data_IF_180830879291
#
_entry.id   IF_180830879291
#
_cell.length_a   1.000
_cell.length_b   1.000
_cell.length_c   1.000
_cell.angle_alpha   90.00
_cell.angle_beta   90.00
_cell.angle_gamma   90.00
#
_symmetry.space_group_name_H-M   'P 1'
#
loop_
_entity.id
_entity.type
_entity.pdbx_description
1 polymer ?
#
# COMPACT_ATOMS: atom_id res chain seq x y z
N UNK A 1 25.62 11.82 -21.04
CA UNK A 1 24.70 12.12 -20.09
C UNK A 1 23.58 11.73 -19.55
N UNK A 2 23.33 10.63 -20.13
CA UNK A 2 21.96 9.88 -19.61
C UNK A 2 22.43 8.13 -19.73
N UNK A 3 23.33 7.76 -18.88
CA UNK A 3 23.56 6.35 -18.63
C UNK A 3 23.70 5.63 -17.10
N UNK A 4 23.69 6.76 -16.55
CA UNK A 4 24.39 7.00 -14.76
C UNK A 4 23.35 6.72 -13.76
N UNK A 5 21.85 6.38 -14.59
CA UNK A 5 21.16 6.40 -13.71
C UNK A 5 20.40 4.48 -13.22
N UNK A 6 20.89 3.62 -14.67
CA UNK A 6 20.54 2.83 -14.32
C UNK A 6 21.15 1.62 -13.37
N UNK A 7 22.26 2.22 -12.88
CA UNK A 7 23.54 0.98 -12.10
C UNK A 7 23.96 1.93 -10.87
N UNK A 8 22.59 2.01 -10.10
CA UNK A 8 22.65 1.41 -8.53
C UNK A 8 21.80 0.99 -7.98
N UNK A 9 21.69 -0.23 -8.36
CA UNK A 9 20.79 -1.16 -7.64
C UNK A 9 21.50 -0.74 -5.85
N UNK A 10 20.86 -0.47 -5.34
CA UNK A 10 21.20 -0.85 -4.10
C UNK A 10 21.38 -1.86 -3.37
N UNK A 11 22.82 -1.79 -2.73
CA UNK A 11 23.57 -3.22 -2.81
C UNK A 11 22.67 -3.27 -1.42
N UNK A 12 22.13 -4.85 -0.85
CA UNK A 12 21.47 -4.82 0.36
C UNK A 12 22.82 -5.08 1.40
N UNK A 13 22.60 -4.07 2.01
CA UNK A 13 23.37 -4.09 3.12
C UNK A 13 22.64 -4.43 4.64
N UNK A 14 22.72 -5.59 4.96
CA UNK A 14 21.98 -5.67 5.92
C UNK A 14 22.18 -5.33 7.29
N UNK A 15 23.62 -4.61 7.56
CA UNK A 15 23.83 -4.03 8.93
C UNK A 15 23.53 -2.75 9.04
N UNK A 16 22.22 -1.82 7.79
CA UNK A 16 22.25 -0.83 7.93
C UNK A 16 21.25 0.03 9.62
N UNK A 17 20.72 -1.76 9.59
CA UNK A 17 19.60 -1.76 10.62
C UNK A 17 20.60 -2.32 11.93
N UNK A 18 20.26 -1.63 12.81
CA UNK A 18 20.85 -2.24 14.43
C UNK A 18 19.87 -1.64 15.47
N UNK A 19 20.54 -2.24 16.53
CA UNK A 19 20.23 -2.19 17.88
C UNK A 19 19.84 -0.67 18.31
N UNK A 20 18.88 0.25 18.35
CA UNK A 20 19.18 1.78 18.73
C UNK A 20 19.18 1.91 20.31
N UNK A 21 19.31 0.97 21.37
CA UNK A 21 19.13 0.65 22.34
C UNK A 21 17.56 1.36 23.32
N UNK A 22 17.61 1.68 24.47
CA UNK A 22 16.41 1.86 25.42
C UNK A 22 16.06 3.06 25.43
N UNK A 23 15.30 3.73 25.72
CA UNK A 23 14.88 4.76 26.20
C UNK A 23 14.95 4.72 27.95
N UNK A 24 15.18 5.63 28.66
CA UNK A 24 14.87 5.65 30.29
C UNK A 24 13.77 5.26 30.81
N UNK A 25 13.51 3.79 31.61
CA UNK A 25 12.52 3.58 32.41
C UNK A 25 12.51 3.78 33.81
N UNK A 26 11.38 4.65 34.23
CA UNK A 26 11.50 5.07 35.85
C UNK A 26 13.02 4.11 36.54
N UNK A 27 13.52 2.85 37.05
CA UNK A 27 14.60 2.84 37.11
C UNK A 27 15.69 2.65 36.35
N UNK A 28 15.10 2.14 35.41
CA UNK A 28 16.04 1.60 34.41
C UNK A 28 16.58 2.35 33.65
N UNK A 29 18.09 2.95 33.48
CA UNK A 29 18.97 3.67 32.75
C UNK A 29 18.43 3.70 31.21
N UNK A 30 18.64 4.81 30.33
CA UNK A 30 19.20 5.09 28.95
C UNK A 30 20.27 3.59 28.65
N UNK A 31 19.89 2.91 27.74
CA UNK A 31 20.71 2.11 26.82
C UNK A 31 21.22 3.00 25.75
N UNK A 32 22.66 3.13 24.92
CA UNK A 32 22.81 3.32 24.09
C UNK A 32 22.95 3.11 22.69
N UNK A 33 22.74 3.52 21.82
CA UNK A 33 22.61 2.73 20.46
C UNK A 33 23.84 1.77 20.82
N UNK A 34 24.02 0.44 19.60
CA UNK A 34 24.87 -0.41 19.74
C UNK A 34 24.60 -0.88 18.37
N UNK A 35 25.75 -0.35 17.33
CA UNK A 35 25.45 -0.25 15.77
C UNK A 35 26.20 -1.80 15.67
N UNK A 36 27.24 -2.13 16.26
CA UNK A 36 27.65 -3.45 16.16
C UNK A 36 26.61 -5.20 16.51
N UNK A 37 25.38 -4.55 17.04
CA UNK A 37 24.50 -5.48 17.11
C UNK A 37 23.51 -5.57 16.05
N UNK A 38 22.74 -6.52 15.93
CA UNK A 38 21.36 -6.77 15.40
C UNK A 38 20.41 -5.85 15.68
N UNK A 39 19.53 -5.95 14.47
CA UNK A 39 18.21 -5.10 15.48
C UNK A 39 17.66 -5.94 16.20
N UNK A 40 17.31 -5.49 17.83
CA UNK A 40 16.24 -5.61 18.55
C UNK A 40 14.60 -5.10 18.73
N UNK A 41 13.71 -5.67 18.10
CA UNK A 41 12.21 -5.17 17.93
C UNK A 41 11.62 -5.66 19.44
N UNK A 42 11.37 -4.96 20.47
CA UNK A 42 10.95 -5.13 21.66
C UNK A 42 9.14 -4.32 21.36
N UNK A 43 8.26 -5.16 21.50
CA UNK A 43 6.90 -4.59 21.14
C UNK A 43 5.88 -4.80 22.21
N UNK A 44 5.08 -3.95 23.13
CA UNK A 44 3.94 -4.57 23.78
C UNK A 44 3.06 -4.24 23.36
N UNK A 45 1.94 -5.06 23.38
CA UNK A 45 1.06 -5.15 22.81
C UNK A 45 -0.26 -4.58 23.41
N UNK A 46 -0.54 -3.73 23.65
CA UNK A 46 -2.00 -3.07 24.21
C UNK A 46 -3.47 -3.58 23.70
N UNK A 47 -4.25 -3.58 24.28
CA UNK A 47 -5.88 -4.02 23.69
C UNK A 47 -6.33 -2.84 24.15
N UNK A 48 -6.99 -1.87 23.18
CA UNK A 48 -7.70 -0.90 23.65
C UNK A 48 -8.95 -0.77 22.51
N UNK A 49 -10.46 -0.25 23.04
CA UNK A 49 -11.51 -0.37 22.34
C UNK A 49 -11.35 -1.42 21.02
N UNK A 50 -11.32 -2.33 21.32
CA UNK A 50 -11.62 -3.38 19.97
C UNK A 50 -10.09 -3.30 18.75
N UNK A 51 -9.40 -2.35 18.95
CA UNK A 51 -8.14 -1.64 18.44
C UNK A 51 -6.66 -2.70 18.92
N UNK A 52 -5.87 -3.34 18.26
CA UNK A 52 -4.34 -3.58 18.44
C UNK A 52 -3.51 -2.58 18.61
N UNK A 53 -2.63 -2.09 19.76
CA UNK A 53 -1.73 -1.02 19.85
C UNK A 53 -0.51 -1.61 20.15
N UNK A 54 0.39 -1.62 19.88
CA UNK A 54 2.03 -1.53 20.21
C UNK A 54 2.66 -0.69 20.40
N UNK A 55 3.30 -0.58 21.41
CA UNK A 55 4.36 0.53 21.69
C UNK A 55 5.48 -0.10 21.68
N UNK A 56 6.54 0.68 21.32
CA UNK A 56 8.03 -0.03 20.99
C UNK A 56 9.03 0.29 22.18
N UNK A 57 8.97 -0.62 23.00
CA UNK A 57 9.69 -0.52 24.04
C UNK A 57 11.54 -0.59 23.32
N UNK A 58 11.87 -0.55 22.86
CA UNK A 58 13.08 -0.46 22.23
C UNK A 58 13.18 0.40 20.87
N UNK A 59 14.14 0.86 20.85
CA UNK A 59 14.70 1.88 19.59
C UNK A 59 15.17 0.73 18.62
N UNK A 60 15.17 1.05 17.25
CA UNK A 60 15.20 0.78 15.85
C UNK A 60 16.20 2.08 15.32
N UNK A 61 17.70 1.28 15.27
CA UNK A 61 18.48 2.48 14.66
C UNK A 61 18.55 1.73 13.00
N UNK A 62 18.70 2.88 12.38
CA UNK A 62 18.11 3.34 10.62
C UNK A 62 19.59 4.03 10.11
N UNK A 63 20.51 3.48 9.52
CA UNK A 63 21.36 4.18 8.74
C UNK A 63 21.19 4.95 7.70
N UNK A 64 20.71 5.67 7.52
CA UNK A 64 20.01 6.27 5.94
C UNK A 64 21.33 6.65 4.96
N UNK A 65 21.11 6.52 3.47
CA UNK A 65 22.25 6.80 2.59
C UNK A 65 22.56 8.52 2.61
N UNK A 66 21.01 9.40 2.82
CA UNK A 66 21.75 10.72 2.77
C UNK A 66 21.18 11.04 3.84
N UNK A 67 20.80 10.79 4.90
CA UNK A 67 20.36 11.28 6.09
C UNK A 67 20.99 10.99 7.51
N UNK A 68 21.79 10.14 7.03
CA UNK A 68 22.77 9.44 8.11
C UNK A 68 22.01 8.45 9.28
N UNK A 69 21.90 8.75 10.45
CA UNK A 69 21.32 7.51 12.08
C UNK A 69 19.67 8.57 11.99
N UNK A 70 18.90 7.47 11.94
CA UNK A 70 17.88 7.57 12.14
C UNK A 70 16.95 6.90 13.54
N UNK A 71 16.53 7.10 14.36
CA UNK A 71 16.22 6.39 15.69
C UNK A 71 14.74 6.48 15.90
N UNK A 72 14.16 5.10 16.10
CA UNK A 72 12.92 5.41 15.85
C UNK A 72 12.39 4.32 17.59
N UNK A 73 11.50 4.58 17.93
CA UNK A 73 11.22 5.99 18.16
C UNK A 73 11.76 7.05 18.93
N UNK A 74 11.21 8.41 19.04
CA UNK A 74 12.26 9.73 19.82
C UNK A 74 11.88 9.71 20.97
N UNK A 75 10.19 9.34 21.64
CA UNK A 75 10.12 9.21 22.70
C UNK A 75 9.48 7.96 23.26
N UNK A 76 9.19 8.05 24.47
CA UNK A 76 8.77 6.61 24.74
C UNK A 76 6.83 7.21 24.90
N UNK A 77 6.41 5.67 24.99
CA UNK A 77 4.73 5.67 24.54
C UNK A 77 4.55 5.88 22.85
N UNK A 78 5.49 5.77 22.04
CA UNK A 78 5.56 5.79 20.60
C UNK A 78 4.33 4.32 20.55
N UNK A 79 2.89 4.88 19.85
CA UNK A 79 1.89 4.05 19.25
C UNK A 79 2.52 3.34 18.07
N UNK A 80 2.91 2.67 17.77
CA UNK A 80 2.43 1.93 16.38
C UNK A 80 1.51 0.71 16.32
N UNK A 81 -0.07 0.82 14.79
CA UNK A 81 -0.93 -0.04 15.38
C UNK A 81 -0.32 -1.45 13.95
N UNK A 82 1.09 -1.08 13.92
CA UNK A 82 1.44 -2.30 13.22
C UNK A 82 0.15 -2.82 12.11
N UNK A 83 -0.54 -2.02 11.69
CA UNK A 83 -1.97 -2.29 10.53
C UNK A 83 -1.83 -1.45 9.98
N UNK A 84 -0.98 -0.31 9.64
CA UNK A 84 -0.89 0.73 8.57
C UNK A 84 -0.36 0.71 7.38
N UNK A 85 -0.35 -0.38 7.32
CA UNK A 85 0.13 -1.26 5.99
C UNK A 85 -1.25 -1.61 5.36
N UNK A 86 -2.00 -0.47 4.68
CA UNK A 86 -2.98 -0.41 3.97
C UNK A 86 -3.42 -1.60 3.52
N UNK A 87 -5.05 -2.73 4.16
CA UNK A 87 -5.35 -3.79 4.65
C UNK A 87 -5.36 -4.39 3.18
N UNK A 88 -5.41 -3.76 2.35
CA UNK A 88 -5.31 -3.98 0.62
C UNK A 88 -3.83 -4.21 -0.15
N UNK A 89 -2.82 -4.39 0.44
CA UNK A 89 -1.45 -4.76 0.37
C UNK A 89 -1.34 -5.71 1.40
N UNK A 90 -2.00 -6.70 2.39
CA UNK A 90 -1.43 -7.79 3.37
C UNK A 90 -1.25 -8.79 2.20
N UNK A 91 -1.86 -8.43 1.15
CA UNK A 91 -1.71 -9.92 -0.04
C UNK A 91 -0.29 -9.98 -0.42
N UNK A 92 -0.17 -9.00 -0.72
CA UNK A 92 1.62 -8.70 -1.35
C UNK A 92 2.60 -8.46 -0.49
N UNK A 93 2.66 -8.20 0.92
CA UNK A 93 3.49 -8.17 2.04
C UNK A 93 2.97 -8.70 3.47
N UNK A 94 3.06 -9.86 3.76
CA UNK A 94 2.58 -10.59 4.49
C UNK A 94 3.26 -9.53 6.13
N UNK A 95 1.74 -9.58 7.27
CA UNK A 95 1.85 -8.59 8.06
C UNK A 95 3.23 -9.06 8.85
N UNK A 96 3.64 -9.84 8.54
CA UNK A 96 5.06 -10.21 9.34
C UNK A 96 6.55 -10.60 8.40
N UNK A 97 7.67 -10.79 8.55
CA UNK A 97 8.44 -10.85 8.32
C UNK A 97 10.07 -10.07 7.67
N UNK A 98 10.92 -10.29 6.89
CA UNK A 98 12.07 -9.28 6.97
C UNK A 98 11.67 -7.87 7.10
N UNK A 99 10.38 -7.26 6.00
CA UNK A 99 10.13 -5.85 5.77
C UNK A 99 9.61 -5.18 7.02
N UNK A 100 9.80 -6.24 8.15
CA UNK A 100 8.60 -5.49 9.73
C UNK A 100 9.76 -4.10 10.41
N UNK A 101 10.92 -3.97 10.50
CA UNK A 101 11.92 -3.25 10.85
C UNK A 101 11.82 -2.07 9.89
N UNK A 102 11.65 -2.30 8.35
CA UNK A 102 11.27 -1.38 7.73
C UNK A 102 10.04 -0.54 8.04
N UNK A 103 8.98 -1.04 8.36
CA UNK A 103 7.41 -0.51 8.39
C UNK A 103 7.72 0.79 9.62
N UNK A 104 8.42 -0.14 10.73
CA UNK A 104 8.06 0.53 12.18
C UNK A 104 9.01 1.73 11.88
N UNK A 105 9.95 1.50 11.38
CA UNK A 105 11.11 3.28 10.42
C UNK A 105 9.96 4.02 10.15
N UNK A 106 9.37 3.52 9.06
CA UNK A 106 8.08 4.47 8.13
C UNK A 106 7.38 4.86 9.10
N UNK A 107 6.58 4.19 9.88
CA UNK A 107 5.82 4.54 11.32
C UNK A 107 6.09 6.01 12.09
N UNK A 108 7.22 5.39 12.51
CA UNK A 108 8.10 6.45 13.20
C UNK A 108 8.57 7.56 12.64
N UNK A 109 8.89 7.48 11.28
CA UNK A 109 9.60 9.17 10.52
C UNK A 109 7.54 9.73 9.91
N UNK A 110 6.78 8.79 9.77
CA UNK A 110 5.59 9.68 9.54
C UNK A 110 4.43 10.26 10.27
N UNK A 111 4.74 9.60 11.56
CA UNK A 111 3.70 9.89 12.55
C UNK A 111 2.39 9.33 12.48
N UNK A 112 1.77 8.62 13.67
CA UNK A 112 0.54 8.52 13.77
C UNK A 112 -0.24 10.10 14.30
N UNK A 113 -1.15 10.36 15.26
CA UNK A 113 -2.14 11.09 15.78
C UNK A 113 -1.07 12.32 16.67
N UNK A 114 0.08 11.56 17.17
CA UNK A 114 1.21 12.56 18.00
C UNK A 114 2.04 12.99 16.99
N UNK A 115 2.19 12.76 15.66
CA UNK A 115 3.23 13.75 15.14
C UNK A 115 4.43 12.62 14.85
N UNK A 116 4.91 12.80 14.12
CA UNK A 116 6.70 11.82 13.31
C UNK A 116 7.47 11.95 14.70
N UNK A 117 7.97 10.36 15.39
CA UNK A 117 8.70 9.92 16.54
C UNK A 117 9.67 9.13 16.17
N UNK A 118 11.02 10.21 15.52
CA UNK A 118 12.23 9.66 15.06
C UNK A 118 13.56 11.17 15.63
N UNK A 119 14.28 10.29 16.21
CA UNK A 119 15.30 11.26 16.34
C UNK A 119 16.21 11.46 15.27
N UNK A 120 16.97 11.85 14.05
CA UNK A 120 17.92 12.22 13.28
C UNK A 120 19.59 13.06 14.46
N UNK A 121 20.33 11.70 14.60
CA UNK A 121 21.70 12.46 14.56
C UNK A 121 22.46 13.76 13.90
N UNK A 122 22.19 14.20 12.79
CA UNK A 122 22.59 14.98 12.12
C UNK A 122 21.58 16.05 11.96
N UNK A 123 20.41 15.95 13.12
CA UNK A 123 19.43 17.11 13.05
C UNK A 123 18.48 17.50 11.95
N UNK A 124 18.02 15.97 11.22
CA UNK A 124 17.45 16.57 9.96
C UNK A 124 15.93 16.65 10.08
N UNK A 125 15.16 17.44 9.65
CA UNK A 125 13.93 16.99 9.62
C UNK A 125 13.30 16.47 8.37
N UNK A 126 12.38 15.70 8.22
CA UNK A 126 12.36 14.88 6.92
C UNK A 126 10.54 14.90 7.42
N UNK A 127 10.50 15.19 5.62
CA UNK A 127 8.98 15.59 4.88
C UNK A 127 7.95 13.66 4.77
N UNK A 128 7.33 13.69 4.45
CA UNK A 128 6.80 12.38 4.17
C UNK A 128 7.37 11.55 2.89
N UNK A 129 7.22 12.72 1.94
CA UNK A 129 8.00 11.95 0.66
C UNK A 129 9.77 11.59 1.33
N UNK A 130 10.24 11.80 1.83
CA UNK A 130 11.69 11.41 2.00
C UNK A 130 11.67 10.29 3.38
N UNK A 131 10.60 10.20 4.40
CA UNK A 131 10.00 9.30 4.80
C UNK A 131 9.97 8.09 3.84
N UNK A 132 9.08 8.40 3.19
CA UNK A 132 8.40 7.14 1.65
C UNK A 132 9.87 6.80 0.95
N UNK A 133 10.60 7.70 0.49
CA UNK A 133 11.99 7.43 -0.32
C UNK A 133 12.90 6.22 0.94
N UNK A 134 12.93 6.54 2.39
CA UNK A 134 13.46 6.11 3.29
C UNK A 134 13.07 4.71 3.54
N UNK A 135 11.91 4.41 3.73
CA UNK A 135 10.97 3.42 3.95
C UNK A 135 11.19 2.25 2.41
N UNK A 136 11.06 2.86 1.15
CA UNK A 136 11.65 1.86 -0.02
C UNK A 136 13.20 1.59 0.26
N UNK A 137 14.12 2.45 0.40
CA UNK A 137 15.27 1.94 0.82
C UNK A 137 15.64 0.96 1.74
N UNK A 138 15.13 0.97 2.75
CA UNK A 138 14.93 0.35 3.90
C UNK A 138 14.48 -1.00 3.87
N UNK A 139 13.49 -0.86 3.01
CA UNK A 139 12.89 -2.72 2.21
C UNK A 139 13.75 -2.65 1.69
N UNK A 140 14.78 -2.43 0.46
CA UNK A 140 16.09 -2.95 0.30
C UNK A 140 17.02 -3.99 0.77
N UNK A 141 17.59 -3.29 2.22
CA UNK A 141 18.12 -3.36 3.20
C UNK A 141 17.68 -4.82 3.88
N UNK A 142 16.12 -4.81 3.99
CA UNK A 142 16.29 -5.51 4.37
C UNK A 142 15.69 -6.79 3.81
N UNK A 143 16.42 -7.20 2.81
CA UNK A 143 16.04 -7.64 1.34
C UNK A 143 14.64 -7.95 0.79
N UNK A 144 13.94 -7.31 0.74
CA UNK A 144 12.52 -6.90 0.18
C UNK A 144 12.77 -6.86 -1.61
N UNK A 145 12.52 -7.96 -2.01
CA UNK A 145 12.52 -7.54 -3.47
C UNK A 145 11.86 -6.52 -4.28
N UNK A 146 12.63 -5.92 -5.00
CA UNK A 146 12.67 -4.89 -6.21
C UNK A 146 11.56 -4.70 -6.23
N UNK A 147 10.85 -5.55 -7.15
CA UNK A 147 9.17 -5.09 -7.49
C UNK A 147 8.30 -4.85 -6.28
N UNK A 148 8.09 -5.63 -5.84
CA UNK A 148 7.49 -5.26 -4.32
C UNK A 148 8.05 -4.24 -3.38
N UNK A 149 8.78 -3.70 -3.06
CA UNK A 149 9.44 -2.39 -2.69
C UNK A 149 9.09 -1.39 -3.37
N UNK A 150 8.92 -1.40 -5.29
CA UNK A 150 8.56 -0.26 -5.62
C UNK A 150 6.90 0.00 -5.26
N UNK A 151 6.28 -1.41 -5.50
CA UNK A 151 4.63 -0.98 -5.35
C UNK A 151 4.26 -0.66 -4.18
N UNK A 152 5.08 -0.96 -2.64
CA UNK A 152 4.69 -0.22 -1.37
C UNK A 152 5.11 0.87 -1.31
N UNK A 153 5.89 1.25 -1.90
CA UNK A 153 6.21 3.10 -1.82
C UNK A 153 5.18 3.77 -2.95
N UNK A 154 4.90 3.25 -4.12
CA UNK A 154 3.91 3.99 -4.85
C UNK A 154 3.07 4.10 -3.93
N UNK A 155 2.60 2.85 -3.11
CA UNK A 155 0.95 3.04 -2.74
C UNK A 155 1.07 3.99 -1.63
N UNK A 156 2.25 4.19 -1.12
CA UNK A 156 2.60 5.50 0.79
C UNK A 156 2.95 6.83 0.01
N UNK A 157 3.82 6.72 -1.52
CA UNK A 157 3.75 7.83 -1.72
C UNK A 157 2.10 8.37 -2.03
N UNK A 158 1.55 7.72 -2.53
CA UNK A 158 -0.02 8.20 -3.20
C UNK A 158 -0.84 8.72 -1.84
N UNK A 159 -0.71 7.84 -0.87
CA UNK A 159 -1.47 8.16 0.71
C UNK A 159 -0.42 9.62 0.87
N UNK A 160 1.02 9.42 0.87
CA UNK A 160 1.48 11.23 0.76
C UNK A 160 0.63 12.24 0.02
N UNK A 161 0.33 12.13 -1.15
CA UNK A 161 0.08 12.89 -1.86
C UNK A 161 -1.64 13.93 -1.72
N UNK A 162 -2.42 12.69 -0.89
CA UNK A 162 -3.53 12.73 -0.90
C UNK A 162 -3.71 13.54 1.12
N UNK A 163 -3.22 13.11 1.85
CA UNK A 163 -2.78 13.09 3.09
C UNK A 163 -1.96 13.88 4.29
N UNK A 164 -0.69 14.05 2.97
CA UNK A 164 0.83 14.16 3.71
C UNK A 164 0.75 15.96 3.39
N UNK A 165 1.83 16.26 4.41
CA UNK A 165 1.78 17.66 4.26
C UNK A 165 3.59 17.61 3.74
N UNK A 166 4.48 18.75 2.64
CA UNK A 166 5.25 19.14 2.09
C UNK A 166 5.33 18.70 0.25
N UNK A 167 4.20 18.03 0.26
CA UNK A 167 4.12 17.72 -1.38
C UNK A 167 3.89 19.01 -2.43
N UNK A 168 3.96 19.84 -2.18
CA UNK A 168 4.06 21.06 -2.94
C UNK A 168 3.99 23.07 -1.84
N UNK A 169 4.59 23.84 -1.93
CA UNK A 169 5.05 24.70 -1.50
C UNK A 169 3.51 25.62 -0.91
N UNK A 170 3.24 26.09 -2.09
CA UNK A 170 1.94 26.30 -2.02
C UNK A 170 0.50 25.56 -1.55
N UNK A 171 -0.92 26.40 -1.07
CA UNK A 171 -1.87 25.38 -0.89
C UNK A 171 -2.35 25.34 -2.20
N UNK A 172 -2.58 26.34 -2.90
CA UNK A 172 -3.15 25.77 -4.29
C UNK A 172 -2.34 24.82 -5.20
N UNK A 173 -1.05 24.46 -5.25
CA UNK A 173 -0.41 23.49 -5.81
C UNK A 173 -0.51 22.04 -5.27
N UNK A 174 -1.34 22.46 -4.01
CA UNK A 174 -1.47 20.90 -3.00
C UNK A 174 -2.42 20.25 -3.91
N UNK A 175 -3.37 21.44 -3.88
CA UNK A 175 -4.87 20.92 -4.35
C UNK A 175 -5.13 20.96 -5.67
N UNK A 176 -4.38 21.66 -6.72
CA UNK A 176 -4.09 21.66 -7.63
C UNK A 176 -3.32 20.12 -8.27
N UNK A 177 -2.30 19.43 -7.87
CA UNK A 177 -1.58 18.19 -7.83
C UNK A 177 -2.99 17.00 -7.03
N UNK A 178 -3.59 17.19 -5.98
CA UNK A 178 -4.33 15.88 -5.38
C UNK A 178 -5.52 16.01 -6.63
N UNK A 179 -6.16 16.83 -7.00
CA UNK A 179 -7.21 17.19 -8.52
C UNK A 179 -7.29 16.72 -9.71
N UNK A 180 -5.40 16.63 -9.79
CA UNK A 180 -4.94 16.12 -10.96
C UNK A 180 -5.05 14.26 -10.91
N UNK A 181 -4.12 14.18 -9.94
CA UNK A 181 -4.27 12.69 -8.92
C UNK A 181 -5.34 12.68 -9.37
N UNK A 182 -5.98 12.83 -8.40
CA UNK A 182 -7.76 12.52 -8.53
C UNK A 182 -8.26 12.26 -9.43
N UNK A 183 -8.23 12.77 -10.92
CA UNK A 183 -8.63 12.92 -11.93
C UNK A 183 -8.47 12.22 -12.72
N UNK A 184 -6.80 11.39 -12.75
CA UNK A 184 -6.16 10.70 -13.29
C UNK A 184 -6.17 9.42 -12.55
N UNK A 185 -6.97 9.14 -11.77
CA UNK A 185 -7.15 8.03 -11.03
C UNK A 185 -8.63 7.24 -11.75
N UNK A 186 -9.45 8.43 -11.50
CA UNK A 186 -10.84 8.31 -11.98
C UNK A 186 -10.95 7.94 -13.09
N UNK A 187 -9.90 8.36 -14.11
CA UNK A 187 -10.12 8.07 -15.32
C UNK A 187 -9.40 6.96 -16.03
N UNK A 188 -8.55 5.84 -15.09
CA UNK A 188 -8.02 5.18 -14.95
C UNK A 188 -9.49 4.37 -15.10
N UNK A 189 -9.96 4.28 -13.66
CA UNK A 189 -11.11 3.66 -13.44
C UNK A 189 -12.04 3.61 -14.35
N UNK A 190 -12.16 4.85 -15.10
CA UNK A 190 -13.67 4.92 -16.03
C UNK A 190 -13.31 4.04 -16.99
N UNK A 191 -11.99 4.01 -17.57
CA UNK A 191 -11.43 3.48 -18.59
C UNK A 191 -11.58 2.07 -18.61
N UNK A 192 -10.82 1.29 -17.45
CA UNK A 192 -11.31 0.26 -16.74
C UNK A 192 -12.14 -0.39 -16.84
N UNK A 193 -12.96 0.54 -16.49
CA UNK A 193 -14.73 0.00 -16.64
C UNK A 193 -15.36 0.26 -17.74
N UNK A 194 -14.98 0.62 -19.10
CA UNK A 194 -15.42 0.90 -20.32
C UNK A 194 -15.20 -0.14 -21.06
N UNK A 195 -13.48 -0.63 -20.74
CA UNK A 195 -13.37 -1.61 -21.34
C UNK A 195 -13.59 -3.34 -20.72
N UNK A 196 -14.48 -3.46 -19.58
CA UNK A 196 -15.04 -4.16 -19.54
C UNK A 196 -15.54 -4.60 -19.88
N UNK A 197 -17.13 -3.46 -19.92
CA UNK A 197 -18.36 -3.32 -20.51
C UNK A 197 -18.09 -3.87 -22.05
N UNK A 198 -17.01 -3.51 -22.77
CA UNK A 198 -16.67 -3.49 -24.10
C UNK A 198 -16.26 -5.52 -24.63
N UNK A 199 -15.31 -6.07 -23.21
CA UNK A 199 -14.85 -7.37 -23.18
C UNK A 199 -16.36 -8.24 -23.31
N UNK A 200 -17.18 -7.53 -22.45
CA UNK A 200 -18.42 -8.74 -22.47
C UNK A 200 -19.67 -8.16 -23.47
N UNK A 201 -19.21 -7.18 -24.76
CA UNK A 201 -20.02 -6.69 -25.47
C UNK A 201 -21.06 -6.54 -25.02
N UNK A 202 -21.16 -5.51 -23.37
CA UNK A 202 -22.42 -4.80 -23.28
C UNK A 202 -22.08 -3.32 -22.80
N UNK A 203 -23.06 -2.44 -23.26
CA UNK A 203 -23.65 -1.46 -22.92
C UNK A 203 -23.66 -1.00 -21.81
N UNK A 204 -23.10 -0.72 -20.82
CA UNK A 204 -23.08 -0.21 -19.89
C UNK A 204 -23.60 1.40 -19.45
N UNK A 205 -24.52 1.86 -18.40
CA UNK A 205 -24.37 3.31 -18.12
C UNK A 205 -23.30 3.62 -18.18
N UNK A 206 -22.75 4.81 -18.73
CA UNK A 206 -21.96 6.30 -19.05
C UNK A 206 -20.25 4.92 -19.37
N UNK A 207 -20.32 4.10 -19.95
CA UNK A 207 -19.50 3.51 -20.41
C UNK A 207 -18.99 3.90 -22.19
N UNK A 208 -17.48 4.04 -22.18
CA UNK A 208 -17.54 4.50 -23.34
C UNK A 208 -16.71 3.41 -24.10
N UNK A 209 -16.93 3.68 -25.66
CA UNK A 209 -16.38 2.72 -26.46
C UNK A 209 -15.23 3.03 -27.10
N UNK A 210 -14.04 2.18 -26.21
CA UNK A 210 -12.60 2.30 -26.53
C UNK A 210 -11.83 2.15 -27.73
N UNK A 211 -11.35 3.27 -28.05
CA UNK A 211 -10.92 2.96 -29.78
C UNK A 211 -9.91 1.06 -30.21
N UNK A 212 -9.56 0.79 -28.85
CA UNK A 212 -8.45 -0.17 -29.06
C UNK A 212 -9.58 -1.32 -28.70
N UNK A 213 -10.01 -1.43 -28.14
CA UNK A 213 -10.75 -2.60 -28.60
C UNK A 213 -12.28 -2.88 -29.74
N UNK A 214 -13.18 -2.42 -29.57
CA UNK A 214 -14.19 -2.01 -30.80
C UNK A 214 -14.46 -3.35 -31.19
N UNK A 215 -14.84 -3.32 -32.32
CA UNK A 215 -15.88 -4.35 -33.02
C UNK A 215 -14.04 -5.76 -33.44
N UNK A 216 -13.65 -6.67 -32.81
CA UNK A 216 -12.37 -7.02 -32.61
C UNK A 216 -12.84 -8.73 -32.52
N UNK A 217 -11.80 -9.70 -32.85
CA UNK A 217 -11.77 -10.50 -32.11
C UNK A 217 -11.53 -10.63 -30.74
N UNK A 218 -12.25 -11.24 -29.56
CA UNK A 218 -11.85 -11.34 -28.46
C UNK A 218 -10.60 -11.70 -27.56
N UNK A 219 -9.95 -12.23 -28.54
CA UNK A 219 -8.02 -12.29 -28.20
C UNK A 219 -7.63 -10.68 -28.39
N UNK A 220 -7.70 -10.10 -30.23
CA UNK A 220 -7.11 -8.62 -29.90
C UNK A 220 -7.97 -7.79 -28.55
N UNK A 221 -8.92 -7.95 -28.55
CA UNK A 221 -9.80 -7.06 -27.28
C UNK A 221 -9.16 -7.06 -25.97
N UNK A 222 -8.71 -8.24 -25.58
CA UNK A 222 -7.82 -8.68 -24.18
C UNK A 222 -6.08 -8.29 -24.69
N UNK A 223 -5.81 -8.40 -25.62
CA UNK A 223 -4.27 -7.81 -25.98
C UNK A 223 -4.30 -6.03 -25.86
N UNK A 224 -5.57 -5.62 -26.76
CA UNK A 224 -5.94 -4.03 -26.86
C UNK A 224 -5.76 -3.48 -25.44
N UNK A 225 -6.71 -4.18 -24.81
CA UNK A 225 -7.04 -3.77 -23.46
C UNK A 225 -6.05 -4.21 -22.31
N UNK A 226 -5.46 -5.00 -22.26
CA UNK A 226 -4.34 -5.04 -21.58
C UNK A 226 -3.22 -4.10 -21.96
N UNK A 227 -2.88 -3.52 -23.33
CA UNK A 227 -1.82 -2.79 -23.60
C UNK A 227 -2.30 -1.39 -23.49
N UNK A 228 -3.70 -0.88 -23.15
CA UNK A 228 -4.19 0.28 -22.77
C UNK A 228 -3.84 0.25 -21.28
N UNK A 229 -4.04 -0.49 -20.95
CA UNK A 229 -4.18 -0.70 -18.99
C UNK A 229 -2.54 -0.42 -18.60
N UNK A 230 -1.53 -0.33 -19.60
CA UNK A 230 -0.10 -0.41 -19.24
C UNK A 230 0.25 1.38 -20.07
N UNK A 231 -0.19 1.51 -21.63
CA UNK A 231 0.25 2.72 -21.60
C UNK A 231 -0.49 4.05 -21.34
N UNK A 232 -1.96 4.00 -21.12
CA UNK A 232 -2.29 5.20 -20.72
C UNK A 232 -2.15 5.49 -19.50
N UNK A 233 -2.21 4.58 -18.54
CA UNK A 233 -1.35 5.32 -16.95
C UNK A 233 -0.37 5.68 -17.34
N UNK A 234 0.88 5.00 -17.88
CA UNK A 234 2.20 5.68 -18.14
C UNK A 234 2.03 7.39 -18.92
N UNK A 235 1.36 7.65 -19.85
CA UNK A 235 1.08 8.95 -20.09
C UNK A 235 0.58 9.53 -19.14
N UNK A 236 -0.58 9.58 -18.62
CA UNK A 236 -1.38 10.31 -17.73
C UNK A 236 -0.80 10.74 -16.87
N UNK A 237 0.32 9.72 -15.95
CA UNK A 237 0.67 10.08 -14.94
C UNK A 237 2.32 10.67 -15.21
N UNK A 238 2.49 10.90 -16.35
CA UNK A 238 3.83 11.87 -16.89
C UNK A 238 3.65 13.12 -16.51
N UNK A 239 2.30 14.10 -16.36
CA UNK A 239 1.91 15.21 -15.99
C UNK A 239 2.58 14.97 -14.63
N UNK A 240 2.45 14.26 -13.41
CA UNK A 240 2.08 14.30 -11.96
C UNK A 240 4.12 15.02 -11.64
N UNK A 241 4.72 15.28 -12.76
CA UNK A 241 6.29 15.88 -11.93
C UNK A 241 6.97 14.71 -11.80
N UNK A 242 7.80 14.93 -10.28
CA UNK A 242 8.50 14.34 -9.70
C UNK A 242 7.76 13.32 -9.02
N UNK A 243 6.61 12.77 -9.09
CA UNK A 243 6.10 12.12 -8.47
C UNK A 243 5.56 10.76 -9.51
N UNK A 244 6.02 10.83 -10.81
CA UNK A 244 5.48 10.46 -12.23
C UNK A 244 5.73 8.75 -12.06
N UNK A 245 6.68 8.05 -11.01
CA UNK A 245 7.20 6.97 -11.48
C UNK A 245 5.98 6.25 -10.47
N UNK A 246 5.24 6.80 -8.99
CA UNK A 246 4.04 6.31 -7.96
C UNK A 246 3.45 6.16 -9.14
N UNK A 247 3.02 7.41 -9.80
CA UNK A 247 1.96 7.31 -10.62
C UNK A 247 1.58 6.09 -11.42
N UNK A 248 3.41 5.80 -12.32
CA UNK A 248 3.43 4.99 -13.39
C UNK A 248 3.20 3.03 -12.59
N UNK A 249 3.40 3.05 -11.51
CA UNK A 249 3.47 1.77 -11.05
C UNK A 249 2.20 2.06 -10.74
N UNK A 250 1.64 2.43 -10.17
CA UNK A 250 0.32 2.70 -8.99
C UNK A 250 -0.86 2.40 -10.02
N UNK A 251 -0.77 3.03 -10.89
CA UNK A 251 -1.98 3.61 -12.05
C UNK A 251 -1.77 2.60 -13.04
N UNK A 252 -0.92 1.75 -13.45
CA UNK A 252 -0.71 0.14 -14.14
C UNK A 252 -1.24 -1.00 -13.37
N UNK A 253 -1.07 -1.16 -11.78
CA UNK A 253 -1.58 -1.84 -11.17
C UNK A 253 -2.72 -1.65 -11.02
N UNK A 254 -3.44 -0.29 -10.68
CA UNK A 254 -5.15 -0.35 -10.89
C UNK A 254 -5.54 -1.06 -11.99
N UNK A 255 -5.26 -0.02 -13.20
CA UNK A 255 -5.34 -0.90 -14.63
C UNK A 255 -6.17 -2.13 -14.70
N UNK A 256 -4.88 -2.80 -14.46
CA UNK A 256 -4.29 -4.26 -14.55
C UNK A 256 -5.59 -5.10 -13.17
N UNK A 257 -5.48 -4.69 -12.69
CA UNK A 257 -5.57 -5.35 -10.93
C UNK A 257 -7.18 -4.82 -11.00
N UNK A 258 -7.90 -3.69 -11.36
CA UNK A 258 -9.29 -3.71 -11.14
C UNK A 258 -10.26 -4.35 -10.90
N UNK A 259 -10.33 -5.41 -12.06
CA UNK A 259 -11.03 -6.41 -12.20
C UNK A 259 -10.75 -7.41 -11.33
N UNK A 260 -9.97 -7.96 -10.75
CA UNK A 260 -9.02 -8.47 -9.74
C UNK A 260 -9.90 -7.91 -8.46
N UNK A 261 -10.05 -6.88 -8.59
CA UNK A 261 -10.25 -6.16 -7.65
C UNK A 261 -11.74 -5.95 -6.85
N UNK A 262 -12.21 -5.74 -7.87
CA UNK A 262 -13.38 -5.58 -8.21
C UNK A 262 -14.01 -7.06 -7.80
N UNK A 263 -14.07 -7.89 -8.47
CA UNK A 263 -14.40 -9.55 -7.84
C UNK A 263 -14.00 -10.20 -6.81
N UNK A 264 -12.77 -9.68 -5.59
CA UNK A 264 -12.34 -10.17 -4.54
C UNK A 264 -13.65 -8.71 -3.74
N UNK A 265 -13.93 -7.96 -4.12
CA UNK A 265 -14.64 -6.75 -2.98
C UNK A 265 -15.95 -7.10 -3.11
N UNK A 266 -16.85 -8.10 -4.41
CA UNK A 266 -17.85 -8.64 -4.00
C UNK A 266 -17.94 -9.84 -3.70
N UNK A 267 -17.08 -10.64 -3.56
CA UNK A 267 -16.82 -11.76 -2.87
C UNK A 267 -16.71 -11.80 -1.16
N UNK A 268 -16.27 -10.85 -0.80
CA UNK A 268 -15.65 -9.53 0.58
C UNK A 268 -16.81 -9.44 1.06
N UNK A 269 -17.70 -8.50 0.54
CA UNK A 269 -18.59 -7.67 0.60
C UNK A 269 -19.84 -8.86 0.86
N UNK A 270 -20.23 -9.72 0.23
CA UNK A 270 -21.33 -10.84 -0.01
C UNK A 270 -20.78 -11.74 1.68
N UNK A 271 -19.45 -11.88 1.82
CA UNK A 271 -19.40 -12.77 2.80
C UNK A 271 -19.30 -11.88 4.23
N UNK A 272 -19.09 -10.33 3.99
CA UNK A 272 -19.34 -9.63 5.28
C UNK A 272 -21.08 -9.47 5.20
N UNK A 273 -21.91 -9.51 4.33
CA UNK A 273 -23.34 -9.60 4.18
C UNK A 273 -23.89 -10.56 5.01
N UNK A 274 -23.11 -12.16 4.58
CA UNK A 274 -24.15 -13.40 5.66
C UNK A 274 -23.28 -13.05 6.59
N UNK A 275 -22.11 -12.39 7.24
CA UNK A 275 -21.63 -12.93 8.77
C UNK A 275 -23.04 -11.82 9.15
N UNK A 276 -22.87 -10.45 8.66
CA UNK A 276 -24.03 -9.67 9.29
C UNK A 276 -25.24 -10.24 9.74
N UNK A 277 -26.02 -10.68 8.44
CA UNK A 277 -27.42 -11.54 8.42
C UNK A 277 -26.92 -12.66 10.03
N UNK A 278 -26.23 -13.44 9.84
CA UNK A 278 -25.90 -14.45 10.47
C UNK A 278 -25.84 -14.14 11.97
N UNK A 279 -25.47 -13.06 12.64
CA UNK A 279 -24.76 -11.97 13.47
C UNK A 279 -26.44 -11.71 14.60
N UNK A 280 -27.62 -10.87 13.21
CA UNK A 280 -28.74 -10.54 13.58
C UNK A 280 -29.77 -11.06 13.73
N UNK A 281 -29.65 -12.46 12.57
CA UNK A 281 -31.25 -13.00 12.66
C UNK A 281 -30.42 -14.13 11.95
N UNK A 282 -29.91 -15.93 13.17
CA UNK A 282 -29.21 -16.95 12.73
C UNK A 282 -29.93 -17.63 11.88
N UNK A 283 -31.51 -17.63 11.86
CA UNK A 283 -32.79 -18.35 11.48
C UNK A 283 -32.64 -18.34 9.41
N UNK A 284 -32.71 -16.63 9.26
CA UNK A 284 -32.33 -15.97 7.94
C UNK A 284 -31.20 -16.05 7.60
N UNK A 285 -30.26 -16.42 7.83
CA UNK A 285 -28.74 -16.89 7.80
C UNK A 285 -29.21 -18.21 7.01
N UNK A 286 -29.68 -19.12 8.05
CA UNK A 286 -30.09 -20.78 7.62
C UNK A 286 -30.78 -20.67 6.42
N UNK A 287 -31.99 -20.01 6.58
CA UNK A 287 -33.30 -19.93 5.26
C UNK A 287 -31.84 -20.10 4.02
N UNK A 288 -31.45 -18.81 3.98
CA UNK A 288 -30.37 -18.39 2.76
C UNK A 288 -29.58 -19.13 2.47
N UNK A 289 -28.67 -19.90 3.27
CA UNK A 289 -28.35 -21.04 2.85
C UNK A 289 -28.47 -22.34 2.03
N UNK A 290 -29.76 -22.75 3.12
CA UNK A 290 -30.42 -23.58 2.38
C UNK A 290 -30.57 -23.27 1.18
N UNK A 291 -31.16 -22.09 0.98
CA UNK A 291 -31.78 -21.62 -0.59
C UNK A 291 -30.53 -21.99 -1.36
N UNK A 292 -29.35 -20.97 -1.04
CA UNK A 292 -27.95 -21.12 -2.18
C UNK A 292 -28.11 -22.74 -2.48
N UNK A 293 -27.59 -23.42 -1.68
CA UNK A 293 -27.44 -24.68 -1.66
C UNK A 293 -28.21 -25.40 -2.64
N UNK A 294 -29.33 -25.07 -2.51
CA UNK A 294 -30.69 -26.12 -3.52
C UNK A 294 -30.81 -25.43 -4.84
N UNK A 295 -30.44 -24.62 -4.59
CA UNK A 295 -30.08 -23.43 -6.58
C UNK A 295 -28.73 -24.12 -6.82
N UNK A 296 -28.15 -24.19 -6.16
CA UNK A 296 -26.54 -24.58 -6.61
C UNK A 296 -26.77 -26.16 -7.09
N UNK A 297 -27.09 -26.91 -6.10
CA UNK A 297 -27.63 -28.52 -6.60
C UNK A 297 -28.61 -28.42 -7.70
N UNK A 298 -29.35 -27.57 -8.15
CA UNK A 298 -30.43 -27.50 -8.98
C UNK A 298 -29.59 -27.39 -10.33
N UNK A 299 -28.76 -26.39 -10.52
CA UNK A 299 -27.73 -25.67 -11.42
C UNK A 299 -26.80 -26.80 -11.70
N UNK A 300 -26.17 -27.60 -10.93
CA UNK A 300 -25.32 -28.52 -11.35
C UNK A 300 -25.56 -30.06 -12.03
N UNK A 301 -27.16 -29.96 -11.35
CA UNK A 301 -27.84 -31.46 -11.94
C UNK A 301 -27.83 -30.86 -13.23
N UNK A 302 -28.98 -29.58 -13.49
CA UNK A 302 -29.08 -29.37 -15.17
C UNK A 302 -28.09 -29.26 -16.00
N UNK A 303 -26.63 -28.97 -15.47
CA UNK A 303 -25.58 -28.90 -16.56
C UNK A 303 -24.94 -30.06 -16.36
N UNK A 304 -25.07 -30.85 -16.32
CA UNK A 304 -24.44 -32.33 -15.82
C UNK A 304 -25.72 -33.27 -16.54
N UNK A 305 -26.75 -33.04 -16.78
CA UNK A 305 -27.87 -33.83 -17.44
C UNK A 305 -28.47 -33.00 -19.10
N UNK A 306 -27.55 -32.28 -19.07
CA UNK A 306 -27.67 -31.58 -20.97
C UNK A 306 -26.57 -31.76 -21.46
#
# INVERSE_FOLDING_TARGET
MRARVLEEQVRVEARRFYDGGALPDGDSPEVPPAPGHAPRIVLERHAEQEIEVFSMERRLAYLDRHLGELLVPAARGFRTDLTSVPALFTWLVPKTGAHLPAALLHDGLVGGEDGASYVSTEGHRLSRVEADRVFRDAMADTGTGVVRRWIVWSAVTLATIFVGSGTARTAWGRWALRAGVGATLLLIVHLGYSATADLFDRSWPLAWQVPWMGDRSWWVEVAGGLAAAIVVPLVLCAAWGRFWPAGAIGGVMLAVLLHVTVGLAVITLGYQAVEWVARRAPWAARLLLVGVVTVALATFAWLVGS
#
